data_IF_896235342399
#
_entry.id   IF_896235342399
#
_cell.length_a   1.000
_cell.length_b   1.000
_cell.length_c   1.000
_cell.angle_alpha   90.00
_cell.angle_beta   90.00
_cell.angle_gamma   90.00
#
_symmetry.space_group_name_H-M   'P 1'
#
loop_
_entity.id
_entity.type
_entity.pdbx_description
1 polymer ?
#
# COMPACT_ATOMS: atom_id res chain seq x y z
N UNK A 1 53.99 21.38 -31.95
CA UNK A 1 53.32 20.35 -31.10
C UNK A 1 52.49 20.47 -30.70
N UNK A 2 51.11 21.70 -30.38
CA UNK A 2 50.56 21.97 -29.81
C UNK A 2 49.17 22.01 -29.84
N UNK A 3 48.71 21.88 -31.34
CA UNK A 3 47.40 22.19 -32.05
C UNK A 3 46.82 20.75 -31.75
N UNK A 4 47.68 19.41 -31.47
CA UNK A 4 45.97 17.81 -31.33
C UNK A 4 45.78 17.58 -30.33
N UNK A 5 45.85 18.31 -28.92
CA UNK A 5 45.54 18.16 -28.00
C UNK A 5 44.10 18.95 -27.48
N UNK A 6 44.20 20.19 -28.35
CA UNK A 6 42.78 21.09 -28.42
C UNK A 6 41.48 19.89 -28.74
N UNK A 7 42.16 20.04 -30.04
CA UNK A 7 40.90 19.12 -30.86
C UNK A 7 40.47 17.92 -30.04
N UNK A 8 41.56 16.81 -29.59
CA UNK A 8 40.86 15.35 -29.16
C UNK A 8 40.11 15.55 -28.13
N UNK A 9 40.67 17.25 -27.76
CA UNK A 9 39.79 17.39 -25.89
C UNK A 9 38.18 18.06 -26.18
N UNK A 10 38.29 18.66 -27.49
CA UNK A 10 36.67 19.31 -28.19
C UNK A 10 35.94 17.93 -28.60
N UNK A 11 36.87 17.01 -29.17
CA UNK A 11 35.75 15.82 -29.78
C UNK A 11 35.42 14.77 -28.43
N UNK A 12 36.18 14.66 -27.73
CA UNK A 12 35.79 14.12 -26.07
C UNK A 12 34.60 14.34 -25.37
N UNK A 13 34.30 16.01 -25.70
CA UNK A 13 33.36 16.63 -24.58
C UNK A 13 32.19 16.76 -25.62
N UNK A 14 32.35 16.47 -26.74
CA UNK A 14 31.22 16.53 -27.59
C UNK A 14 31.15 14.96 -27.65
N UNK A 15 31.63 14.19 -27.60
CA UNK A 15 31.33 12.82 -27.95
C UNK A 15 30.70 12.48 -26.13
N UNK A 16 30.82 12.70 -24.98
CA UNK A 16 30.40 12.54 -24.09
C UNK A 16 29.09 13.53 -23.99
N UNK A 17 28.83 14.47 -24.52
CA UNK A 17 27.86 15.55 -24.51
C UNK A 17 26.58 14.65 -25.31
N UNK A 18 26.73 13.92 -26.46
CA UNK A 18 26.27 13.15 -27.16
C UNK A 18 25.71 11.85 -26.72
N UNK A 19 26.70 11.38 -26.03
CA UNK A 19 26.22 10.38 -25.49
C UNK A 19 25.56 9.98 -24.01
N UNK A 20 25.56 11.07 -23.53
CA UNK A 20 24.56 11.52 -22.00
C UNK A 20 23.22 11.81 -22.87
N UNK A 21 23.65 12.09 -23.96
CA UNK A 21 21.95 13.14 -24.18
C UNK A 21 21.21 11.88 -24.79
N UNK A 22 21.86 11.29 -25.74
CA UNK A 22 21.23 9.68 -25.95
C UNK A 22 20.50 8.65 -24.91
N UNK A 23 21.41 8.73 -23.93
CA UNK A 23 21.54 7.89 -22.88
C UNK A 23 19.71 8.15 -21.93
N UNK A 24 19.63 9.51 -21.83
CA UNK A 24 18.62 10.52 -21.18
C UNK A 24 17.14 10.10 -22.06
N UNK A 25 17.72 9.99 -23.46
CA UNK A 25 16.30 10.10 -24.32
C UNK A 25 16.03 8.71 -24.45
N UNK A 26 17.07 7.49 -24.34
CA UNK A 26 16.38 6.37 -24.19
C UNK A 26 15.76 5.72 -22.90
N UNK A 27 16.32 6.57 -22.06
CA UNK A 27 15.60 6.63 -20.35
C UNK A 27 14.03 6.99 -19.88
N UNK A 28 14.20 8.18 -20.89
CA UNK A 28 12.68 8.90 -21.21
C UNK A 28 11.75 7.67 -21.93
N UNK A 29 12.26 7.59 -23.21
CA UNK A 29 11.17 7.18 -24.05
C UNK A 29 10.93 5.32 -23.23
N UNK A 30 11.74 4.77 -22.60
CA UNK A 30 11.08 3.51 -21.95
C UNK A 30 10.25 4.02 -20.75
N UNK A 31 10.65 5.07 -20.38
CA UNK A 31 10.13 5.10 -18.82
C UNK A 31 8.27 6.02 -19.61
N UNK A 32 8.25 6.16 -20.54
CA UNK A 32 7.17 7.08 -21.36
C UNK A 32 5.89 4.90 -21.88
N UNK A 33 6.98 4.41 -22.05
CA UNK A 33 6.69 3.44 -22.62
C UNK A 33 6.10 2.58 -21.19
N UNK A 34 6.84 2.38 -20.52
CA UNK A 34 6.42 1.71 -18.97
C UNK A 34 4.77 2.64 -18.38
N UNK A 35 5.20 3.91 -18.18
CA UNK A 35 3.77 4.72 -17.78
C UNK A 35 2.33 4.29 -19.26
N UNK A 36 2.82 4.25 -20.13
CA UNK A 36 1.16 3.45 -20.97
C UNK A 36 0.97 2.15 -20.66
N UNK A 37 2.45 1.35 -19.95
CA UNK A 37 1.69 -0.09 -20.09
C UNK A 37 1.24 -0.36 -18.52
N UNK A 38 1.37 0.38 -17.17
CA UNK A 38 0.60 0.79 -16.28
C UNK A 38 -1.04 1.29 -16.55
N UNK A 39 -1.00 2.72 -17.18
CA UNK A 39 -1.88 3.28 -17.37
C UNK A 39 -3.02 1.82 -17.95
N UNK A 40 -2.53 0.99 -19.24
CA UNK A 40 -3.06 -0.23 -19.64
C UNK A 40 -4.12 -1.12 -18.62
N UNK A 41 -2.61 -1.43 -17.55
CA UNK A 41 -2.89 -2.68 -16.70
C UNK A 41 -3.77 -2.18 -15.96
N UNK A 42 -3.92 -0.66 -15.36
CA UNK A 42 -4.50 0.11 -13.92
C UNK A 42 -5.96 -0.27 -14.98
N UNK A 43 -6.10 0.50 -16.21
CA UNK A 43 -7.42 0.54 -16.66
C UNK A 43 -8.32 -0.71 -17.10
N UNK A 44 -7.78 -2.15 -17.38
CA UNK A 44 -8.04 -3.41 -17.16
C UNK A 44 -8.48 -3.88 -15.83
N UNK A 45 -8.17 -3.36 -15.00
CA UNK A 45 -8.44 -3.38 -13.67
C UNK A 45 -9.45 -2.85 -12.85
N UNK A 46 -9.76 -1.52 -13.27
CA UNK A 46 -10.84 -0.61 -13.43
C UNK A 46 -12.37 -1.21 -14.56
N UNK A 47 -11.68 -1.75 -15.56
CA UNK A 47 -13.03 -2.94 -16.22
C UNK A 47 -13.24 -4.24 -15.49
N UNK A 48 -12.68 -4.75 -14.75
CA UNK A 48 -13.10 -6.12 -14.38
C UNK A 48 -13.44 -5.63 -12.67
N UNK A 49 -12.65 -4.64 -12.03
CA UNK A 49 -14.28 -4.26 -10.93
C UNK A 49 -14.63 -3.49 -11.25
N UNK A 50 -15.57 -3.21 -11.99
CA UNK A 50 -16.53 -1.95 -12.38
C UNK A 50 -17.41 -3.31 -12.50
N UNK A 51 -17.22 -5.03 -13.09
CA UNK A 51 -18.18 -5.76 -14.09
C UNK A 51 -18.33 -6.43 -12.32
N UNK A 52 -17.44 -6.44 -11.17
CA UNK A 52 -17.48 -7.42 -10.21
C UNK A 52 -17.47 -7.23 -8.60
N UNK A 53 -18.01 -5.42 -8.67
CA UNK A 53 -17.93 -4.44 -7.52
C UNK A 53 -18.52 -5.19 -6.45
N UNK A 54 -19.30 -5.91 -6.77
CA UNK A 54 -20.35 -6.56 -5.66
C UNK A 54 -19.74 -7.85 -4.58
N UNK A 55 -18.23 -8.10 -5.45
CA UNK A 55 -17.81 -9.25 -5.03
C UNK A 55 -16.26 -8.20 -3.81
N UNK A 56 -16.58 -7.28 -4.04
CA UNK A 56 -15.00 -6.37 -3.35
C UNK A 56 -15.53 -6.58 -2.09
N UNK A 57 -14.42 -6.74 -1.17
CA UNK A 57 -14.06 -7.10 0.48
C UNK A 57 -13.62 -5.52 0.72
N UNK A 58 -13.73 -5.42 2.12
CA UNK A 58 -13.27 -4.63 2.85
C UNK A 58 -11.41 -3.60 2.56
N UNK A 59 -11.14 -4.99 1.88
CA UNK A 59 -9.45 -4.64 1.74
C UNK A 59 -9.27 -4.70 0.41
N UNK A 60 -9.94 -5.11 -0.66
CA UNK A 60 -10.12 -4.92 -2.32
C UNK A 60 -10.08 -3.74 -2.35
N UNK A 61 -11.68 -2.71 -1.68
CA UNK A 61 -11.91 -1.61 -1.61
C UNK A 61 -10.57 -0.76 -0.81
N UNK A 62 -9.80 -1.00 0.44
CA UNK A 62 -9.07 -0.30 0.70
C UNK A 62 -7.77 -0.35 -0.59
N UNK A 63 -7.98 -1.27 -1.52
CA UNK A 63 -6.83 -0.83 -2.08
C UNK A 63 -6.94 0.25 -3.66
N UNK A 64 -8.03 0.40 -3.67
CA UNK A 64 -9.10 0.80 -4.74
C UNK A 64 -8.92 2.56 -4.08
N UNK A 65 -9.30 2.26 -2.59
CA UNK A 65 -9.33 3.85 -2.33
C UNK A 65 -7.83 4.55 -1.97
N UNK A 66 -6.61 3.69 -2.04
CA UNK A 66 -5.01 3.67 -2.36
C UNK A 66 -4.73 4.28 -3.58
N UNK A 67 -5.35 3.33 -4.70
CA UNK A 67 -5.60 4.16 -6.31
C UNK A 67 -5.99 5.17 -6.65
N UNK A 68 -7.09 5.31 -5.99
CA UNK A 68 -7.92 6.74 -6.36
C UNK A 68 -7.05 8.00 -6.00
N UNK A 69 -6.43 7.38 -4.90
CA UNK A 69 -5.59 8.94 -3.80
C UNK A 69 -4.65 9.06 -5.02
N UNK A 70 -3.67 8.04 -5.46
CA UNK A 70 -2.49 8.36 -6.37
C UNK A 70 -2.68 8.99 -7.53
N UNK A 71 -3.89 8.28 -7.98
CA UNK A 71 -4.37 9.12 -9.29
C UNK A 71 -4.77 10.74 -9.04
N UNK A 72 -5.60 10.88 -8.20
CA UNK A 72 -5.81 12.13 -7.92
C UNK A 72 -4.34 13.36 -7.35
N UNK A 73 -3.83 12.17 -6.73
CA UNK A 73 -2.37 13.11 -6.55
C UNK A 73 -1.66 13.30 -7.67
N UNK A 74 -1.94 12.37 -9.14
CA UNK A 74 -1.33 12.29 -10.09
C UNK A 74 -1.25 13.71 -11.48
N UNK A 75 -3.00 14.32 -11.22
CA UNK A 75 -3.92 15.20 -11.82
C UNK A 75 -3.38 15.86 -11.04
N UNK A 76 -3.50 16.45 -9.61
CA UNK A 76 -2.88 17.42 -8.92
C UNK A 76 -1.33 17.89 -9.09
N UNK A 77 -0.26 17.09 -9.54
CA UNK A 77 0.97 16.94 -9.71
C UNK A 77 0.98 17.68 -11.30
N UNK A 78 0.33 17.38 -12.57
CA UNK A 78 0.45 17.51 -13.76
C UNK A 78 -0.08 19.57 -13.42
N UNK A 79 -1.19 19.79 -12.23
CA UNK A 79 -1.64 20.91 -12.29
C UNK A 79 -0.51 22.25 -11.65
N UNK A 80 0.80 21.80 -11.18
CA UNK A 80 1.33 22.34 -10.33
C UNK A 80 2.34 22.94 -12.30
N UNK A 81 3.05 24.27 -11.53
CA UNK A 81 3.88 25.04 -12.69
C UNK A 81 4.61 24.42 -13.27
N UNK A 82 5.58 23.77 -12.66
CA UNK A 82 6.74 22.57 -12.43
C UNK A 82 6.43 21.28 -13.57
N UNK A 83 5.21 20.82 -13.56
CA UNK A 83 4.92 20.13 -14.57
C UNK A 83 4.52 20.15 -15.88
N UNK A 84 5.11 19.56 -16.96
CA UNK A 84 4.40 19.81 -18.24
C UNK A 84 3.75 18.85 -18.57
N UNK A 85 3.06 18.30 -18.11
CA UNK A 85 1.85 17.22 -18.17
C UNK A 85 1.17 17.21 -20.21
N UNK A 86 1.33 16.13 -20.87
CA UNK A 86 0.06 15.92 -22.05
C UNK A 86 -1.40 15.89 -21.10
N UNK A 87 -2.08 17.05 -22.58
CA UNK A 87 -3.52 17.22 -22.08
C UNK A 87 -4.31 15.73 -22.42
N UNK A 88 -3.92 14.44 -23.27
CA UNK A 88 -4.33 13.41 -23.49
C UNK A 88 -4.35 12.61 -22.21
N UNK A 89 -2.82 12.64 -21.44
CA UNK A 89 -2.74 12.36 -20.33
C UNK A 89 -3.95 12.65 -18.94
N UNK A 90 -4.23 13.66 -18.93
CA UNK A 90 -4.48 14.32 -17.55
C UNK A 90 -6.32 13.90 -17.90
N UNK A 91 -6.35 13.68 -19.29
CA UNK A 91 -8.54 13.07 -19.67
C UNK A 91 -7.95 11.91 -18.98
N UNK A 92 -7.15 11.08 -19.64
CA UNK A 92 -7.22 10.16 -19.33
C UNK A 92 -7.48 9.48 -17.48
N UNK A 93 -6.61 10.31 -17.23
CA UNK A 93 -6.52 10.06 -15.71
C UNK A 93 -7.72 10.71 -14.71
N UNK A 94 -8.57 11.97 -15.76
CA UNK A 94 -9.67 12.24 -14.63
C UNK A 94 -11.04 11.20 -15.33
N UNK A 95 -10.45 10.49 -16.24
CA UNK A 95 -11.78 9.51 -17.09
C UNK A 95 -11.54 8.18 -15.65
N UNK A 96 -10.30 7.64 -15.27
CA UNK A 96 -10.29 6.85 -14.76
C UNK A 96 -10.52 7.40 -13.37
N UNK A 97 -10.28 8.45 -12.77
CA UNK A 97 -10.50 8.78 -11.60
C UNK A 97 -11.87 8.59 -11.22
N UNK A 98 -13.10 9.45 -12.20
CA UNK A 98 -14.66 9.49 -12.08
C UNK A 98 -14.69 7.75 -12.43
N UNK A 99 -14.30 6.74 -12.86
CA UNK A 99 -14.66 5.29 -12.94
C UNK A 99 -14.22 4.52 -11.64
N UNK A 100 -12.66 4.97 -10.93
CA UNK A 100 -12.82 4.34 -9.62
C UNK A 100 -13.66 4.93 -8.40
N UNK A 101 -14.16 6.34 -8.75
CA UNK A 101 -15.45 7.04 -7.46
C UNK A 101 -15.89 6.59 -7.78
N UNK A 102 -16.71 6.27 -8.56
CA UNK A 102 -18.17 5.39 -9.13
C UNK A 102 -18.08 4.01 -8.40
N UNK A 103 -17.59 3.23 -8.75
CA UNK A 103 -17.12 1.92 -8.78
C UNK A 103 -16.70 1.66 -6.91
N UNK A 104 -16.15 2.94 -6.36
CA UNK A 104 -15.88 2.37 -4.80
C UNK A 104 -17.25 2.77 -3.95
N UNK A 105 -17.97 3.88 -4.61
CA UNK A 105 -19.28 4.27 -4.03
C UNK A 105 -20.00 2.84 -4.33
N UNK A 106 -20.23 2.10 -5.59
CA UNK A 106 -21.17 1.21 -5.44
C UNK A 106 -21.31 -0.15 -4.72
N UNK A 107 -19.37 -0.71 -4.19
CA UNK A 107 -18.88 -1.43 -3.57
C UNK A 107 -19.39 -1.45 -2.07
N UNK A 108 -19.12 0.15 -1.86
CA UNK A 108 -19.67 0.28 -0.22
C UNK A 108 -20.75 -0.73 0.01
N UNK A 109 -21.97 -0.14 0.14
CA UNK A 109 -23.28 -1.42 0.43
C UNK A 109 -23.08 -2.67 0.33
N UNK A 110 -22.48 -3.28 -0.35
CA UNK A 110 -21.81 -4.57 -0.66
C UNK A 110 -21.21 -4.97 0.34
N UNK A 111 -20.06 -4.12 0.96
CA UNK A 111 -18.89 -4.53 1.83
C UNK A 111 -19.78 -4.34 3.19
N UNK A 112 -20.73 -3.58 3.37
CA UNK A 112 -21.72 -3.47 4.44
C UNK A 112 -22.29 -4.59 4.84
N UNK A 113 -22.76 -4.89 3.63
CA UNK A 113 -23.59 -6.09 3.25
C UNK A 113 -23.04 -7.24 4.05
N UNK A 114 -21.80 -7.72 3.79
CA UNK A 114 -20.61 -9.32 4.00
C UNK A 114 -20.43 -8.77 5.50
N UNK A 115 -19.87 -7.94 6.19
CA UNK A 115 -19.96 -7.80 7.48
C UNK A 115 -20.13 -6.01 7.82
N UNK A 116 -21.49 -6.00 9.05
CA UNK A 116 -21.94 -4.63 8.92
C UNK A 116 -21.39 -3.99 10.42
N UNK A 117 -20.71 -4.93 10.93
CA UNK A 117 -19.74 -4.73 12.71
C UNK A 117 -18.48 -4.04 11.92
N UNK A 118 -17.56 -4.94 11.37
CA UNK A 118 -16.60 -4.89 10.63
C UNK A 118 -16.73 -3.43 10.23
N UNK A 119 -17.56 -3.28 9.04
CA UNK A 119 -17.55 -2.00 8.27
C UNK A 119 -17.81 -0.82 9.18
N UNK A 120 -18.49 -1.00 9.93
CA UNK A 120 -18.53 0.36 10.91
C UNK A 120 -17.47 0.43 12.00
N UNK A 121 -16.80 -0.51 11.80
CA UNK A 121 -14.99 -0.26 12.78
C UNK A 121 -14.32 0.28 11.86
N UNK A 122 -14.37 0.14 10.66
CA UNK A 122 -13.36 -0.03 9.33
C UNK A 122 -13.23 1.21 8.84
N UNK A 123 -14.74 1.66 8.84
CA UNK A 123 -15.26 2.96 7.46
C UNK A 123 -14.15 3.52 7.32
N UNK A 124 -13.49 4.47 8.34
CA UNK A 124 -12.31 5.43 7.94
C UNK A 124 -11.09 4.23 7.63
N UNK A 125 -10.74 3.42 7.17
CA UNK A 125 -10.42 3.18 5.85
C UNK A 125 -10.79 3.04 4.46
N UNK A 126 -11.92 3.37 4.21
CA UNK A 126 -12.09 3.25 3.00
C UNK A 126 -13.22 4.16 2.65
N UNK A 127 -13.89 5.32 3.64
CA UNK A 127 -14.86 6.40 3.53
C UNK A 127 -14.02 7.07 1.97
N UNK A 128 -12.98 7.42 1.93
CA UNK A 128 -12.51 8.68 1.22
C UNK A 128 -11.01 8.01 0.66
N UNK A 129 -10.54 8.73 -0.72
CA UNK A 129 -9.16 8.22 -1.33
C UNK A 129 -8.20 8.82 0.09
N UNK A 130 -6.91 7.81 -0.52
CA UNK A 130 -5.70 8.25 0.42
C UNK A 130 -5.27 9.61 -0.15
N UNK A 131 -5.40 10.65 0.26
CA UNK A 131 -4.47 11.90 -0.23
C UNK A 131 -3.47 12.04 1.33
N UNK A 132 -2.44 11.52 1.17
CA UNK A 132 -1.45 11.46 2.22
C UNK A 132 -0.14 12.19 1.49
N UNK A 133 0.11 13.21 2.96
CA UNK A 133 2.07 13.77 2.33
C UNK A 133 2.68 13.19 1.67
N UNK A 134 2.60 13.44 0.42
CA UNK A 134 3.22 12.41 -0.35
C UNK A 134 4.63 13.31 -0.84
N UNK A 135 6.04 12.83 -0.19
CA UNK A 135 6.87 13.46 -0.46
C UNK A 135 8.35 12.51 -1.01
N UNK A 136 8.99 12.74 -2.42
CA UNK A 136 9.77 12.15 -3.00
C UNK A 136 10.98 11.66 -2.39
N UNK A 137 11.28 10.28 -1.83
CA UNK A 137 12.90 10.36 -1.29
C UNK A 137 13.20 9.02 -1.58
N UNK A 138 14.14 8.93 -1.31
CA UNK A 138 15.43 7.96 -1.65
C UNK A 138 15.89 7.27 -0.46
N UNK A 139 16.63 6.38 -0.38
CA UNK A 139 17.27 5.71 0.69
C UNK A 139 18.86 6.13 0.54
N UNK A 140 19.19 6.20 1.43
CA UNK A 140 20.89 6.38 1.27
C UNK A 140 21.17 4.78 1.59
N UNK A 141 22.53 4.65 0.95
CA UNK A 141 23.01 3.43 1.01
C UNK A 141 23.71 2.95 2.24
N UNK A 142 22.83 2.49 2.95
CA UNK A 142 23.00 1.81 4.14
C UNK A 142 22.10 0.38 4.36
N UNK A 143 22.99 -0.39 5.13
CA UNK A 143 22.46 -1.44 5.26
C UNK A 143 21.65 -1.74 6.64
N UNK A 144 20.52 -1.18 6.25
CA UNK A 144 19.65 -1.82 7.61
C UNK A 144 19.41 -3.64 7.35
N UNK A 145 19.44 -4.65 8.88
CA UNK A 145 19.01 -5.62 9.48
C UNK A 145 17.60 -5.72 8.70
N UNK A 146 17.02 -6.29 8.50
CA UNK A 146 15.55 -6.58 8.72
C UNK A 146 14.65 -6.92 9.87
N UNK A 147 13.67 -6.82 10.14
CA UNK A 147 13.18 -7.59 11.47
C UNK A 147 13.22 -9.11 11.37
N UNK A 148 12.84 -9.75 12.19
CA UNK A 148 12.28 -11.08 12.54
C UNK A 148 11.40 -10.92 13.69
N UNK A 149 10.75 -10.92 14.01
CA UNK A 149 9.29 -10.30 14.89
C UNK A 149 7.98 -10.34 13.64
N UNK A 150 7.05 -11.11 13.29
CA UNK A 150 6.43 -11.19 12.34
C UNK A 150 4.63 -11.95 12.93
N UNK A 151 5.23 -12.04 14.28
CA UNK A 151 3.77 -12.13 15.52
C UNK A 151 2.77 -10.67 15.51
N UNK A 152 1.83 -10.85 14.54
CA UNK A 152 0.49 -10.13 14.87
C UNK A 152 -0.66 -10.62 15.57
N UNK A 153 -1.04 -10.00 17.10
CA UNK A 153 -2.47 -10.23 17.42
C UNK A 153 -3.29 -9.27 17.11
N UNK A 154 -3.84 -10.12 15.87
CA UNK A 154 -5.01 -9.04 15.02
C UNK A 154 -6.00 -8.46 16.14
N UNK A 155 -6.61 -8.70 17.45
CA UNK A 155 -7.65 -8.44 18.47
C UNK A 155 -7.02 -6.95 18.87
N UNK A 156 -5.65 -7.08 19.18
CA UNK A 156 -4.60 -5.85 19.69
C UNK A 156 -4.52 -4.62 18.56
N UNK A 157 -4.60 -5.05 17.83
CA UNK A 157 -4.28 -4.58 16.69
C UNK A 157 -5.67 -3.65 16.58
N UNK A 158 -6.31 -4.96 15.78
CA UNK A 158 -7.72 -3.85 15.40
C UNK A 158 -8.11 -2.64 16.30
N UNK A 159 -8.26 -3.08 17.88
CA UNK A 159 -8.66 -2.58 18.62
C UNK A 159 -8.40 -1.22 18.70
N UNK A 160 -7.00 -1.34 18.50
CA UNK A 160 -6.01 0.46 18.08
C UNK A 160 -6.07 1.00 16.86
N UNK A 161 -6.36 0.55 15.82
CA UNK A 161 -7.19 0.98 14.95
C UNK A 161 -8.67 1.57 15.09
N UNK A 162 -9.14 1.14 16.11
CA UNK A 162 -10.97 1.16 16.00
C UNK A 162 -10.66 2.43 17.58
N UNK A 163 -9.64 2.82 18.40
CA UNK A 163 -9.67 3.62 19.71
C UNK A 163 -9.06 4.73 18.57
N UNK A 164 -8.14 4.61 17.56
CA UNK A 164 -7.70 5.88 16.66
C UNK A 164 -8.82 6.34 15.70
N UNK A 165 -9.78 5.20 15.79
CA UNK A 165 -10.56 6.18 14.57
C UNK A 165 -11.92 6.62 15.11
N UNK A 166 -12.01 6.15 16.47
CA UNK A 166 -12.49 6.80 17.70
C UNK A 166 -14.14 5.56 17.50
N UNK A 167 -14.25 4.58 16.66
CA UNK A 167 -15.38 3.48 16.53
C UNK A 167 -14.93 3.15 17.46
N UNK A 168 -14.15 2.47 18.64
CA UNK A 168 -13.97 1.84 19.36
C UNK A 168 -14.64 2.55 21.13
N UNK A 169 -15.40 1.00 21.80
CA UNK A 169 -16.55 1.41 22.64
C UNK A 169 -16.23 0.18 23.51
N UNK A 170 -15.98 0.14 24.64
CA UNK A 170 -15.88 -0.89 25.94
C UNK A 170 -17.26 -0.31 26.90
N UNK A 171 -17.89 -1.44 28.11
CA UNK A 171 -18.91 -1.23 28.53
C UNK A 171 -19.10 0.20 29.29
N UNK A 172 -18.11 0.97 29.62
CA UNK A 172 -17.89 2.18 30.12
C UNK A 172 -17.60 3.49 29.67
N UNK A 173 -16.98 3.40 28.47
CA UNK A 173 -16.68 4.23 27.34
C UNK A 173 -16.59 4.77 26.12
N UNK A 174 -17.34 5.54 25.05
CA UNK A 174 -16.80 5.06 23.74
C UNK A 174 -15.26 6.39 23.80
N UNK A 175 -14.07 5.80 23.15
CA UNK A 175 -13.02 6.18 23.10
C UNK A 175 -13.41 7.67 21.76
N UNK A 176 -12.44 8.35 21.96
CA UNK A 176 -13.05 9.78 21.01
C UNK A 176 -11.65 9.28 19.87
N UNK A 177 -12.11 9.99 18.87
CA UNK A 177 -11.25 10.07 17.45
C UNK A 177 -9.42 10.22 17.76
N UNK A 178 -8.82 9.84 17.42
CA UNK A 178 -7.36 9.89 18.02
C UNK A 178 -7.04 9.74 19.31
N UNK A 179 -7.75 8.58 19.48
CA UNK A 179 -7.00 7.87 21.27
C UNK A 179 -6.08 7.18 20.46
N UNK A 180 -4.69 7.40 20.96
CA UNK A 180 -3.56 6.80 21.19
C UNK A 180 -3.16 6.04 22.93
N UNK A 181 -3.59 4.97 23.57
CA UNK A 181 -2.72 4.80 24.49
C UNK A 181 -1.83 4.26 23.75
N UNK A 182 -0.70 4.94 25.17
CA UNK A 182 0.55 3.63 25.49
C UNK A 182 0.70 2.11 25.15
N UNK A 183 -0.44 1.41 25.51
CA UNK A 183 -0.51 0.15 24.97
C UNK A 183 -0.61 -0.09 23.75
N UNK A 184 -0.85 0.86 22.88
CA UNK A 184 -0.98 0.80 21.15
C UNK A 184 0.10 1.25 20.62
N UNK A 185 0.32 2.21 21.21
CA UNK A 185 1.80 2.86 21.05
C UNK A 185 3.06 2.10 21.31
N UNK A 186 2.97 1.64 22.21
CA UNK A 186 4.35 0.34 22.12
C UNK A 186 4.25 -1.21 21.48
N UNK A 187 2.97 -1.00 20.86
CA UNK A 187 2.26 -2.69 20.22
C UNK A 187 2.93 -2.12 18.79
N UNK A 188 2.78 -0.76 18.35
CA UNK A 188 2.57 -0.86 17.06
C UNK A 188 4.15 -0.05 16.69
N UNK A 189 5.13 0.43 17.61
CA UNK A 189 6.26 1.19 17.79
C UNK A 189 7.30 -0.41 18.31
N UNK A 190 7.00 -1.01 18.55
CA UNK A 190 7.50 -2.38 18.81
C UNK A 190 8.86 -2.82 17.82
N UNK A 191 9.97 -3.13 18.13
CA UNK A 191 11.15 -3.13 17.28
C UNK A 191 11.02 -4.36 17.07
N UNK A 192 12.00 -4.42 15.79
CA UNK A 192 12.21 -6.05 15.11
C UNK A 192 10.82 -6.43 14.16
N UNK A 193 9.87 -5.56 13.92
CA UNK A 193 8.83 -6.34 13.33
C UNK A 193 9.06 -6.55 11.76
N UNK A 194 8.56 -7.25 11.52
CA UNK A 194 8.80 -7.73 9.93
C UNK A 194 8.08 -7.96 9.11
N UNK A 195 7.78 -8.56 8.07
CA UNK A 195 6.82 -9.24 7.22
C UNK A 195 5.38 -8.27 7.11
N UNK A 196 4.37 -9.17 7.28
CA UNK A 196 3.08 -8.97 7.70
C UNK A 196 2.99 -7.81 8.89
N UNK A 197 3.52 -8.04 9.98
CA UNK A 197 3.83 -6.99 11.53
C UNK A 197 4.02 -5.56 11.09
N UNK A 198 5.34 -5.63 10.37
CA UNK A 198 5.77 -4.21 9.95
C UNK A 198 5.22 -3.32 9.13
N UNK A 199 3.96 -3.88 8.25
CA UNK A 199 3.46 -3.35 7.12
C UNK A 199 2.25 -2.52 8.24
N UNK A 200 1.56 -3.63 9.02
CA UNK A 200 0.43 -2.93 9.93
C UNK A 200 1.03 -1.95 10.72
N UNK A 201 2.23 -2.04 11.33
CA UNK A 201 3.08 -1.42 12.17
C UNK A 201 2.72 0.62 11.67
N UNK A 202 3.00 0.34 9.64
CA UNK A 202 3.37 1.33 8.87
C UNK A 202 1.59 1.77 8.87
N UNK A 203 0.50 0.62 8.58
CA UNK A 203 -0.68 1.31 8.30
C UNK A 203 -1.43 2.29 9.61
N UNK A 204 -0.61 1.79 10.96
CA UNK A 204 -1.03 2.84 11.87
C UNK A 204 -0.70 4.48 11.38
N UNK A 205 0.46 4.40 11.06
CA UNK A 205 0.75 5.87 10.97
C UNK A 205 0.11 6.67 9.79
N UNK A 206 -0.08 5.87 8.83
CA UNK A 206 -1.04 6.23 7.44
C UNK A 206 -2.31 6.74 7.97
N UNK A 207 -3.18 5.46 8.43
CA UNK A 207 -4.37 5.79 8.73
C UNK A 207 -4.44 6.90 10.02
N UNK A 208 -3.61 6.55 10.33
CA UNK A 208 -3.40 8.31 11.54
C UNK A 208 -3.28 9.64 10.94
N UNK A 209 -2.63 9.26 9.94
CA UNK A 209 -2.37 10.99 8.47
C UNK A 209 -3.43 10.84 8.13
N UNK A 210 -4.21 10.21 7.65
CA UNK A 210 -5.48 9.90 6.73
C UNK A 210 -6.50 10.66 7.40
N UNK A 211 -6.59 10.66 8.77
CA UNK A 211 -7.48 10.90 9.68
C UNK A 211 -7.37 11.84 10.70
N UNK A 212 -6.43 12.38 10.09
CA UNK A 212 -6.17 13.86 10.96
C UNK A 212 -5.33 13.66 12.16
N UNK A 213 -4.89 12.59 12.68
CA UNK A 213 -4.39 12.51 14.02
C UNK A 213 -2.92 12.44 14.12
N UNK A 214 -2.12 12.89 13.04
CA UNK A 214 -0.79 13.07 13.15
C UNK A 214 -0.34 14.00 14.69
N UNK A 215 -1.24 15.23 14.52
CA UNK A 215 -0.68 15.97 16.20
C UNK A 215 -0.99 15.16 17.63
N UNK A 216 -2.00 13.93 17.78
CA UNK A 216 -1.81 13.10 18.68
C UNK A 216 -0.16 12.11 18.45
N UNK A 217 -0.15 11.84 17.30
CA UNK A 217 0.93 10.77 16.98
C UNK A 217 2.05 11.66 17.70
N UNK A 218 2.81 13.10 16.55
CA UNK A 218 3.43 13.51 17.12
C UNK A 218 3.77 13.70 18.78
N UNK A 219 3.12 13.79 19.15
CA UNK A 219 3.39 13.89 20.73
C UNK A 219 4.01 12.84 21.15
N UNK A 220 3.52 11.53 20.84
CA UNK A 220 3.95 10.00 21.36
C UNK A 220 5.27 10.24 20.79
N UNK A 221 5.75 10.77 19.62
CA UNK A 221 7.03 10.97 18.96
C UNK A 221 7.80 11.83 20.05
N UNK A 222 7.64 12.72 20.48
CA UNK A 222 8.24 13.77 21.01
C UNK A 222 8.77 13.26 22.44
N UNK A 223 7.41 12.07 23.17
CA UNK A 223 8.23 11.42 24.44
C UNK A 223 9.42 10.76 24.17
N UNK A 224 9.50 9.48 23.00
CA UNK A 224 10.63 8.51 22.80
C UNK A 224 11.79 9.01 21.93
N UNK A 225 11.60 10.49 22.07
CA UNK A 225 12.79 11.24 21.07
C UNK A 225 12.71 10.96 20.28
N UNK A 226 12.18 10.12 19.31
CA UNK A 226 12.16 10.20 18.05
C UNK A 226 11.80 11.61 17.11
N UNK A 227 12.64 12.37 15.70
CA UNK A 227 12.58 13.41 15.45
C UNK A 227 10.90 14.00 14.90
N UNK A 228 10.31 12.73 14.32
CA UNK A 228 9.16 13.31 13.72
C UNK A 228 8.84 12.30 13.54
N UNK A 229 7.31 12.28 12.76
CA UNK A 229 6.52 11.22 11.85
C UNK A 229 7.40 10.76 10.66
N UNK A 230 7.95 11.95 10.28
CA UNK A 230 8.56 11.24 8.56
C UNK A 230 9.83 10.36 9.18
N UNK A 231 10.60 10.74 10.28
CA UNK A 231 11.23 10.01 10.59
C UNK A 231 11.17 8.67 10.58
N UNK A 232 9.84 8.63 11.50
CA UNK A 232 9.70 7.12 11.82
C UNK A 232 9.45 6.85 10.30
N UNK A 233 8.67 6.48 9.84
CA UNK A 233 7.41 6.25 8.64
C UNK A 233 8.92 5.89 7.70
N UNK A 234 10.03 6.43 7.56
CA UNK A 234 11.06 6.25 6.52
C UNK A 234 11.98 5.18 7.59
N UNK A 235 12.05 5.11 8.60
CA UNK A 235 12.80 3.96 9.32
C UNK A 235 11.89 2.25 9.37
N UNK A 236 10.38 2.72 9.60
CA UNK A 236 9.48 1.91 8.58
C UNK A 236 9.54 1.30 7.36
N UNK A 237 10.25 2.36 6.33
CA UNK A 237 10.08 2.14 4.91
C UNK A 237 11.49 1.76 4.47
N UNK A 238 12.53 1.65 5.14
CA UNK A 238 13.84 1.39 5.22
C UNK A 238 13.79 0.07 4.99
N UNK A 239 13.19 -0.50 6.34
CA UNK A 239 13.59 -1.87 6.97
C UNK A 239 12.66 -3.02 5.67
N UNK A 240 11.38 -2.29 5.27
CA UNK A 240 10.29 -2.88 4.61
C UNK A 240 10.92 -2.97 3.24
N UNK A 241 11.85 -1.93 2.51
CA UNK A 241 12.78 -2.56 1.28
C UNK A 241 13.35 -3.33 1.82
N UNK A 242 14.36 -3.22 2.32
CA UNK A 242 14.72 -4.32 2.59
C UNK A 242 14.74 -5.55 2.83
N UNK A 243 13.36 -5.86 3.12
CA UNK A 243 12.58 -7.39 2.99
C UNK A 243 12.07 -7.09 1.50
N UNK A 244 11.72 -5.95 0.89
CA UNK A 244 11.03 -6.60 -0.48
C UNK A 244 12.50 -6.93 -1.76
N UNK A 245 13.29 -5.95 -1.13
CA UNK A 245 14.62 -6.27 -2.02
C UNK A 245 15.25 -7.71 -2.09
N UNK A 246 15.14 -8.41 -0.48
CA UNK A 246 15.50 -9.52 -0.36
C UNK A 246 14.58 -10.71 -1.61
N UNK A 247 13.35 -10.16 -1.46
CA UNK A 247 11.91 -11.06 -1.72
C UNK A 247 12.68 -11.02 -3.14
N UNK A 248 13.05 -9.91 -3.82
CA UNK A 248 13.04 -9.88 -5.48
C UNK A 248 14.39 -10.25 -6.01
N UNK A 249 15.20 -10.89 -4.96
CA UNK A 249 16.86 -10.90 -5.41
C UNK A 249 17.21 -12.18 -6.53
N UNK A 250 16.13 -12.77 -6.90
CA UNK A 250 16.32 -13.59 -7.90
C UNK A 250 15.86 -13.28 -8.90
N UNK A 251 15.13 -12.17 -9.40
CA UNK A 251 14.46 -11.37 -10.21
C UNK A 251 13.06 -11.98 -10.65
N UNK A 252 12.55 -12.95 -9.42
CA UNK A 252 11.29 -13.08 -9.41
C UNK A 252 10.84 -13.04 -7.66
N UNK A 253 9.62 -12.68 -7.53
CA UNK A 253 9.07 -12.75 -6.28
C UNK A 253 8.25 -14.35 -6.08
N UNK A 254 8.28 -15.09 -4.90
CA UNK A 254 7.49 -16.03 -4.82
C UNK A 254 6.19 -15.90 -4.79
N UNK A 255 5.18 -16.57 -5.19
CA UNK A 255 3.61 -16.35 -5.49
C UNK A 255 3.02 -16.41 -4.39
N UNK A 256 3.24 -16.85 -3.52
CA UNK A 256 3.27 -16.94 -1.84
C UNK A 256 3.22 -15.23 -0.97
N UNK A 257 4.21 -14.92 -1.81
CA UNK A 257 4.74 -13.42 -1.10
C UNK A 257 4.60 -12.56 -2.27
N UNK A 258 3.94 -12.51 -3.02
CA UNK A 258 3.32 -11.21 -4.06
C UNK A 258 2.84 -10.74 -3.47
N UNK A 259 1.55 -10.78 -2.17
CA UNK A 259 0.89 -9.85 -1.71
C UNK A 259 1.83 -9.04 -0.77
N UNK A 260 2.12 -9.50 -0.02
CA UNK A 260 3.46 -9.08 0.75
C UNK A 260 4.06 -8.02 0.20
N UNK A 261 4.75 -8.43 -1.05
CA UNK A 261 5.48 -7.88 -1.47
C UNK A 261 4.80 -6.32 -2.55
N UNK A 262 3.50 -6.09 -2.75
CA UNK A 262 2.74 -5.45 -3.08
C UNK A 262 2.48 -4.17 -2.73
N UNK A 263 1.68 -5.03 -0.83
CA UNK A 263 1.45 -4.53 0.39
C UNK A 263 2.57 -3.54 0.40
N UNK A 264 3.83 -4.18 0.69
CA UNK A 264 4.85 -2.84 0.97
C UNK A 264 5.26 -2.51 -0.26
N UNK A 265 5.38 -2.49 -1.18
CA UNK A 265 5.51 -1.76 -2.20
C UNK A 265 4.26 -0.42 -2.37
N UNK A 266 3.24 -0.59 -2.25
CA UNK A 266 2.28 0.26 -2.09
C UNK A 266 1.95 1.01 -0.92
N UNK A 267 1.79 0.67 0.06
CA UNK A 267 2.24 1.49 1.88
C UNK A 267 3.54 2.73 1.85
N UNK A 268 4.33 1.91 1.51
CA UNK A 268 5.92 3.09 1.09
C UNK A 268 5.40 4.11 -0.44
N UNK A 269 4.93 3.49 -0.96
CA UNK A 269 5.16 4.13 -2.68
C UNK A 269 3.80 5.32 -2.39
N UNK A 270 3.09 5.16 -1.56
CA UNK A 270 2.19 6.16 -1.13
C UNK A 270 2.90 7.62 -0.74
N UNK A 271 4.01 6.98 0.30
CA UNK A 271 4.18 7.99 1.13
C UNK A 271 5.64 9.09 0.37
N UNK A 272 5.76 8.32 -0.89
CA UNK A 272 6.44 8.85 -1.39
C UNK A 272 8.06 8.36 -1.42
N UNK A 273 8.26 6.87 -1.31
CA UNK A 273 9.78 6.11 -1.06
C UNK A 273 9.74 5.39 -2.30
N UNK A 274 10.63 6.00 -3.12
CA UNK A 274 10.93 5.37 -5.15
C UNK A 274 11.81 4.77 -4.92
N UNK A 275 12.71 3.62 -4.35
CA UNK A 275 13.50 2.99 -4.17
C UNK A 275 12.15 1.87 -4.75
N UNK A 276 11.38 1.40 -4.25
CA UNK A 276 9.99 0.97 -4.92
C UNK A 276 9.56 0.51 -6.14
N UNK A 277 9.87 1.62 -6.57
CA UNK A 277 9.53 2.06 -7.85
C UNK A 277 10.74 1.45 -9.32
N UNK A 278 11.54 0.71 -9.02
CA UNK A 278 12.36 0.18 -9.92
C UNK A 278 11.63 -0.58 -11.44
N UNK A 279 11.91 0.19 -12.54
CA UNK A 279 11.38 -0.46 -13.65
C UNK A 279 11.45 -2.32 -13.62
N UNK A 280 12.18 -2.92 -13.27
CA UNK A 280 12.29 -4.16 -13.03
C UNK A 280 10.98 -4.73 -11.81
N UNK A 281 10.89 -3.97 -11.06
CA UNK A 281 9.45 -4.41 -10.18
C UNK A 281 8.64 -3.80 -10.51
N UNK A 282 8.36 -2.96 -11.52
CA UNK A 282 6.91 -2.71 -12.09
C UNK A 282 6.89 -3.64 -13.18
N UNK A 283 7.56 -4.02 -14.63
CA UNK A 283 7.26 -5.08 -14.86
C UNK A 283 7.30 -6.46 -14.62
N UNK A 284 7.39 -6.61 -13.37
CA UNK A 284 7.18 -8.05 -12.38
C UNK A 284 6.01 -8.05 -11.92
N UNK A 285 5.38 -6.63 -11.74
CA UNK A 285 4.36 -6.67 -11.13
C UNK A 285 3.16 -6.91 -12.11
N UNK A 286 3.70 -6.18 -13.36
CA UNK A 286 2.42 -5.96 -14.43
C UNK A 286 2.81 -7.55 -14.66
N UNK A 287 3.51 -8.40 -14.63
CA UNK A 287 3.31 -9.78 -15.04
C UNK A 287 1.91 -10.84 -14.51
N UNK A 288 1.81 -10.27 -13.10
CA UNK A 288 1.09 -11.11 -12.21
C UNK A 288 -0.36 -10.61 -12.52
N UNK A 289 -0.67 -9.59 -13.75
CA UNK A 289 -2.52 -9.24 -13.84
C UNK A 289 -2.75 -10.63 -15.41
N UNK A 290 -3.65 -11.34 -14.78
CA UNK A 290 -4.26 -11.62 -15.71
C UNK A 290 -4.50 -11.11 -17.14
N UNK A 291 -5.14 -11.69 -18.09
CA UNK A 291 -5.57 -11.06 -19.43
C UNK A 291 -6.77 -10.46 -18.83
N UNK A 292 -7.85 -11.00 -18.40
CA UNK A 292 -8.77 -10.00 -17.65
C UNK A 292 -8.61 -8.69 -16.64
N UNK A 293 -7.63 -8.63 -16.25
CA UNK A 293 -7.38 -7.01 -15.35
C UNK A 293 -7.25 -6.98 -14.08
N UNK A 294 -7.71 -8.66 -13.15
CA UNK A 294 -7.42 -9.27 -12.05
C UNK A 294 -6.11 -9.78 -11.66
N UNK A 295 -5.52 -10.14 -10.54
CA UNK A 295 -4.83 -10.77 -10.11
C UNK A 295 -5.03 -11.92 -9.02
N UNK A 296 -4.72 -13.25 -10.04
CA UNK A 296 -4.90 -14.74 -8.78
C UNK A 296 -4.00 -15.01 -7.95
N UNK A 297 -4.32 -16.13 -7.50
CA UNK A 297 -3.36 -17.10 -7.08
C UNK A 297 -3.40 -18.94 -8.01
N UNK A 298 -2.34 -19.16 -8.00
CA UNK A 298 -2.14 -20.94 -8.58
C UNK A 298 -3.27 -21.68 -7.84
N UNK A 299 -4.82 -22.42 -8.64
CA UNK A 299 -5.77 -22.79 -8.08
C UNK A 299 -5.24 -23.44 -6.97
N UNK A 300 -4.15 -24.59 -6.95
CA UNK A 300 -3.88 -25.37 -6.12
C UNK A 300 -3.15 -24.93 -4.76
N UNK A 301 -2.92 -23.19 -4.92
CA UNK A 301 -2.75 -22.60 -3.56
C UNK A 301 -3.52 -21.68 -3.00
N UNK A 302 -5.13 -21.60 -3.80
CA UNK A 302 -6.42 -20.76 -3.20
C UNK A 302 -7.22 -22.07 -2.71
N UNK A 303 -6.96 -23.15 -2.46
CA UNK A 303 -7.55 -23.98 -1.56
C UNK A 303 -6.51 -24.81 -0.22
N UNK A 304 -5.38 -24.30 -0.32
CA UNK A 304 -4.17 -24.27 0.84
C UNK A 304 -4.49 -23.12 1.37
N UNK A 305 -4.53 -22.02 0.99
CA UNK A 305 -4.53 -20.80 1.68
C UNK A 305 -6.05 -20.78 2.32
N UNK A 306 -6.99 -20.89 1.78
CA UNK A 306 -8.31 -21.10 2.41
C UNK A 306 -8.51 -22.39 3.88
N UNK A 307 -7.64 -23.39 3.10
CA UNK A 307 -7.83 -24.15 4.23
C UNK A 307 -6.84 -23.73 5.82
N UNK A 308 -5.79 -23.12 5.31
CA UNK A 308 -4.62 -22.48 6.71
C UNK A 308 -5.79 -21.52 7.11
N UNK A 309 -6.43 -20.79 6.44
CA UNK A 309 -7.19 -19.44 6.93
C UNK A 309 -8.28 -19.82 8.35
N UNK A 310 -8.75 -21.23 7.60
CA UNK A 310 -9.94 -21.71 8.24
C UNK A 310 -9.31 -22.49 9.18
N UNK A 311 -8.17 -23.24 9.21
CA UNK A 311 -7.78 -23.99 10.47
C UNK A 311 -7.59 -22.55 11.44
N UNK A 312 -7.07 -21.80 10.90
CA UNK A 312 -6.01 -20.72 11.82
C UNK A 312 -7.21 -19.97 12.58
N UNK A 313 -8.76 -19.90 12.23
CA UNK A 313 -9.91 -19.35 12.44
C UNK A 313 -10.09 -20.33 13.23
N UNK A 314 -10.43 -21.22 13.24
CA UNK A 314 -11.01 -23.02 14.21
C UNK A 314 -10.24 -22.90 15.51
N UNK A 315 -8.67 -22.71 15.25
CA UNK A 315 -7.54 -22.57 16.17
C UNK A 315 -8.27 -21.43 17.02
N UNK A 316 -8.00 -20.27 16.57
CA UNK A 316 -8.52 -19.10 17.10
C UNK A 316 -9.86 -18.96 18.54
N UNK A 317 -11.00 -19.65 17.53
CA UNK A 317 -12.05 -20.05 18.19
C UNK A 317 -11.84 -20.71 19.09
N UNK A 318 -11.23 -21.63 18.69
CA UNK A 318 -10.80 -22.78 19.98
C UNK A 318 -10.30 -21.87 21.18
N UNK A 319 -9.20 -21.57 20.62
CA UNK A 319 -8.30 -20.53 21.96
C UNK A 319 -8.87 -19.83 22.77
N UNK A 320 -9.82 -18.79 21.72
CA UNK A 320 -10.77 -18.10 22.14
C UNK A 320 -12.00 -18.76 23.51
N UNK A 321 -12.32 -19.91 23.09
CA UNK A 321 -13.30 -20.31 23.90
C UNK A 321 -12.94 -21.10 25.25
N UNK A 322 -11.41 -21.54 25.13
CA UNK A 322 -10.70 -22.32 26.06
C UNK A 322 -9.95 -20.92 27.00
N UNK A 323 -10.12 -20.01 26.21
CA UNK A 323 -9.71 -18.33 27.25
C UNK A 323 -11.16 -18.39 28.02
N UNK A 324 -11.94 -18.79 27.54
CA UNK A 324 -13.70 -18.24 27.77
C UNK A 324 -13.88 -18.86 28.83
N UNK A 325 -13.53 -20.41 28.82
CA UNK A 325 -13.89 -21.43 29.68
C UNK A 325 -12.61 -21.09 30.81
N UNK A 326 -11.63 -20.66 30.72
CA UNK A 326 -10.64 -20.42 31.75
C UNK A 326 -11.05 -18.76 32.39
N UNK A 327 -11.94 -18.06 31.98
CA UNK A 327 -12.11 -16.89 32.50
C UNK A 327 -13.68 -17.16 32.96
N UNK A 328 -14.19 -18.15 32.95
CA UNK A 328 -15.88 -18.25 33.91
C UNK A 328 -15.53 -17.60 35.45
N UNK A 329 -14.48 -17.57 35.96
CA UNK A 329 -14.29 -16.43 37.16
C UNK A 329 -14.27 -15.16 36.76
N UNK A 330 -14.20 -13.94 35.72
CA UNK A 330 -14.63 -12.76 35.79
C UNK A 330 -15.63 -12.43 35.04
N UNK A 331 -16.39 -11.95 34.93
CA UNK A 331 -17.82 -11.95 33.96
C UNK A 331 -17.79 -10.59 32.92
N UNK A 332 -17.82 -10.92 32.15
CA UNK A 332 -18.56 -10.70 30.97
C UNK A 332 -18.56 -9.37 30.28
N UNK A 333 -17.76 -9.10 28.92
CA UNK A 333 -17.95 -8.18 28.03
C UNK A 333 -16.99 -7.75 27.16
N UNK A 334 -16.95 -8.22 25.65
CA UNK A 334 -16.69 -7.68 24.48
C UNK A 334 -17.72 -8.96 23.06
N UNK A 335 -18.39 -8.35 23.02
CA UNK A 335 -18.58 -9.05 21.34
C UNK A 335 -17.76 -9.72 20.75
N UNK A 336 -17.72 -10.91 20.21
CA UNK A 336 -17.10 -11.36 19.30
C UNK A 336 -17.05 -10.63 18.15
N UNK A 337 -16.40 -9.93 17.31
CA UNK A 337 -15.91 -9.28 16.07
C UNK A 337 -15.07 -9.87 15.41
N UNK A 338 -15.27 -11.05 14.90
CA UNK A 338 -14.52 -12.29 14.30
C UNK A 338 -15.06 -11.61 13.10
N UNK A 339 -14.05 -10.73 12.05
CA UNK A 339 -13.50 -10.59 10.74
C UNK A 339 -12.20 -9.78 10.82
N UNK A 340 -11.35 -10.01 9.82
CA UNK A 340 -9.88 -9.79 9.80
C UNK A 340 -9.64 -8.63 8.36
N UNK A 341 -8.15 -7.59 8.76
CA UNK A 341 -7.82 -6.84 8.05
C UNK A 341 -6.96 -7.69 6.99
N UNK A 342 -7.01 -7.32 5.97
CA UNK A 342 -6.36 -7.93 4.44
C UNK A 342 -6.73 -9.82 4.71
N UNK A 343 -7.96 -9.44 4.10
CA UNK A 343 -7.80 -11.33 4.06
C UNK A 343 -8.66 -11.38 2.61
N UNK A 344 -8.01 -12.38 1.94
CA UNK A 344 -8.53 -12.99 0.85
C UNK A 344 -10.01 -13.49 0.40
N UNK A 345 -10.73 -12.77 -0.74
CA UNK A 345 -11.97 -12.94 -1.00
C UNK A 345 -11.81 -13.61 -2.63
N UNK A 346 -12.34 -14.41 -3.01
CA UNK A 346 -12.55 -14.82 -4.54
C UNK A 346 -13.60 -13.96 -4.96
N UNK A 347 -13.13 -14.10 -6.24
CA UNK A 347 -14.09 -12.92 -7.12
C UNK A 347 -14.29 -13.81 -8.06
N UNK A 348 -15.43 -13.42 -9.48
CA UNK A 348 -15.35 -14.02 -10.66
C UNK A 348 -13.76 -14.37 -11.25
N UNK A 349 -13.47 -15.49 -12.27
CA UNK A 349 -12.48 -16.02 -12.51
C UNK A 349 -10.98 -16.23 -11.81
N UNK A 350 -11.35 -16.72 -10.31
CA UNK A 350 -10.19 -17.17 -10.02
C UNK A 350 -9.42 -16.37 -9.21
N UNK A 351 -10.23 -14.78 -9.34
CA UNK A 351 -9.85 -13.48 -8.96
C UNK A 351 -9.98 -13.60 -7.30
N UNK A 352 -8.99 -12.31 -6.75
CA UNK A 352 -8.53 -12.26 -5.88
C UNK A 352 -8.88 -10.74 -5.37
N UNK A 353 -10.24 -10.44 -4.18
CA UNK A 353 -10.34 -9.25 -3.62
C UNK A 353 -9.44 -8.68 -3.23
N UNK A 354 -8.37 -9.21 -2.45
CA UNK A 354 -7.69 -8.12 -1.64
C UNK A 354 -6.21 -8.31 -2.35
N UNK A 355 -5.65 -9.47 -2.90
CA UNK A 355 -5.13 -8.97 -4.01
C UNK A 355 -4.49 -8.16 -4.99
N UNK A 356 -5.91 -8.23 -5.92
CA UNK A 356 -5.97 -7.55 -6.91
C UNK A 356 -6.37 -5.50 -6.25
N UNK A 357 -6.71 -5.61 -5.14
CA UNK A 357 -6.66 -4.10 -4.65
C UNK A 357 -5.29 -3.85 -4.02
N UNK A 358 -4.59 -4.99 -4.10
CA UNK A 358 -3.53 -4.00 -3.73
C UNK A 358 -2.46 -3.80 -4.70
N UNK A 359 -2.73 -5.20 -6.17
CA UNK A 359 -1.61 -4.42 -7.36
C UNK A 359 -2.45 -3.35 -7.82
N UNK A 360 -3.66 -3.13 -7.62
CA UNK A 360 -4.61 -1.30 -8.59
C UNK A 360 -4.02 -0.35 -7.22
N UNK A 361 -3.63 -0.59 -6.23
CA UNK A 361 -3.12 0.55 -5.53
C UNK A 361 -1.70 0.82 -5.77
N UNK A 362 -0.81 -0.18 -6.23
CA UNK A 362 0.68 -0.56 -6.75
C UNK A 362 0.83 0.53 -7.92
N UNK A 363 -0.44 0.09 -8.79
CA UNK A 363 -0.35 0.55 -10.09
C UNK A 363 -0.13 1.89 -9.81
N UNK A 364 -1.49 2.58 -8.87
CA UNK A 364 -1.82 3.85 -9.12
C UNK A 364 -0.23 4.58 -8.36
N UNK A 365 0.37 4.25 -7.46
CA UNK A 365 1.94 4.52 -7.09
C UNK A 365 2.61 4.57 -8.64
N UNK A 366 2.97 3.79 -9.35
CA UNK A 366 3.93 3.65 -10.29
C UNK A 366 2.86 4.43 -11.04
N UNK A 367 1.87 4.92 -11.72
CA UNK A 367 1.49 6.54 -12.70
C UNK A 367 2.12 7.70 -11.73
N UNK A 368 2.25 7.72 -10.88
CA UNK A 368 2.20 9.19 -9.85
C UNK A 368 3.74 9.01 -9.96
N UNK A 369 4.63 8.28 -9.94
CA UNK A 369 5.96 7.91 -9.73
C UNK A 369 5.96 7.87 -11.54
N UNK A 370 5.82 7.64 -12.22
CA UNK A 370 6.75 8.07 -13.23
C UNK A 370 6.35 9.32 -13.91
N UNK A 371 5.08 9.56 -13.77
CA UNK A 371 4.29 11.07 -14.06
C UNK A 371 5.52 12.02 -13.75
N UNK A 372 5.81 12.14 -12.40
CA UNK A 372 6.79 12.65 -11.73
C UNK A 372 8.35 13.04 -12.49
N UNK A 373 8.76 11.66 -12.71
CA UNK A 373 10.11 11.36 -13.41
C UNK A 373 9.97 11.66 -15.26
N UNK A 374 9.16 11.92 -15.30
CA UNK A 374 8.85 12.43 -17.28
C UNK A 374 8.60 13.81 -17.13
N UNK A 375 7.78 14.58 -16.23
CA UNK A 375 6.92 15.84 -16.79
C UNK A 375 7.06 16.97 -15.65
N UNK A 376 8.32 16.37 -14.80
CA UNK A 376 8.94 17.32 -13.77
C UNK A 376 9.61 18.30 -14.19
N UNK A 377 10.03 19.90 -14.37
CA UNK A 377 10.87 20.47 -14.99
C UNK A 377 11.71 21.12 -14.22
#
# INVERSE_FOLDING_TARGET
MFNTRIEILFLICCYCGSVQLVTLQEEREDNLKTLNDVIIATSKTVSFLEEDYSAINLDGLFGIRLCQGSVIGSIRDCKLPEFHCPNDLISRLEIMKEQISKMAEYAMPYVQQQDALYYKQFLKTIDAPYIVNYIPEKFEESTVEPGFENSYDEDRGDKCFAMMFGTYSDQVRTYPKCTITDDCWTYVTRPNSSKYKITHDLLYFIFGEKNGCVGEIEKHIHKENVSSLRELERNFCHKIYMEAKDMSKFGTVNVLSQDLFMEQTVLCGILGFEDFFSRKWIYMVLSWQNAVGCFTLPNNMIKVQATLNDIANKQRILLTMLNNEAREIDKAGSGETGRQLLREKSMNGDCLAHKTGLAFGTMGTYIRHLIRQLYRH
#
